data_IF_372694468477
#
_entry.id   IF_372694468477
#
_cell.length_a   1.000
_cell.length_b   1.000
_cell.length_c   1.000
_cell.angle_alpha   90.00
_cell.angle_beta   90.00
_cell.angle_gamma   90.00
#
_symmetry.space_group_name_H-M   'P 1'
#
loop_
_entity.id
_entity.type
_entity.pdbx_description
1 polymer ?
#
# COMPACT_ATOMS: atom_id res chain seq x y z
N UNK A 1 0.56 21.04 9.77
CA UNK A 1 0.74 19.45 9.55
C UNK A 1 -1.13 18.92 9.64
N UNK A 2 -1.94 19.72 8.43
CA UNK A 2 -3.47 19.47 8.93
C UNK A 2 -3.68 18.32 7.94
N UNK A 3 -4.26 17.40 8.72
CA UNK A 3 -4.00 16.24 8.39
C UNK A 3 -5.70 15.92 7.49
N UNK A 4 -6.26 16.71 6.73
CA UNK A 4 -7.79 16.96 6.49
C UNK A 4 -7.56 16.27 4.72
N UNK A 5 -6.40 16.67 4.36
CA UNK A 5 -6.36 16.47 2.64
C UNK A 5 -5.62 15.57 2.00
N UNK A 6 -5.92 14.50 1.08
CA UNK A 6 -5.24 13.59 0.06
C UNK A 6 -3.81 14.07 -0.43
N UNK A 7 -3.61 15.32 -0.56
CA UNK A 7 -2.19 15.91 -1.15
C UNK A 7 -1.44 15.58 0.28
N UNK A 8 -1.82 15.99 1.77
CA UNK A 8 -1.39 16.19 2.77
C UNK A 8 -0.98 15.34 3.09
N UNK A 9 -1.65 14.24 2.78
CA UNK A 9 -0.72 12.61 2.88
C UNK A 9 0.33 11.85 2.33
N UNK A 10 0.09 12.03 0.54
CA UNK A 10 0.51 11.39 -0.20
C UNK A 10 2.72 12.83 0.23
N UNK A 11 2.13 13.63 0.46
CA UNK A 11 3.56 14.31 1.04
C UNK A 11 3.94 14.35 2.23
N UNK A 12 2.90 13.76 3.44
CA UNK A 12 3.54 13.05 4.60
C UNK A 12 4.31 11.31 4.64
N UNK A 13 3.65 10.63 4.01
CA UNK A 13 4.04 9.80 3.30
C UNK A 13 5.36 10.02 3.07
N UNK A 14 5.93 10.21 1.58
CA UNK A 14 7.17 10.76 0.94
C UNK A 14 7.69 12.11 2.23
N UNK A 15 7.64 12.41 3.14
CA UNK A 15 8.45 12.72 3.90
C UNK A 15 8.77 11.80 4.74
N UNK A 16 7.98 11.05 5.41
CA UNK A 16 8.51 9.97 6.62
C UNK A 16 9.31 9.03 6.12
N UNK A 17 9.02 8.64 4.81
CA UNK A 17 10.20 7.95 3.78
C UNK A 17 11.32 8.48 3.66
N UNK A 18 11.30 9.98 3.43
CA UNK A 18 12.36 10.83 3.47
C UNK A 18 13.22 10.94 4.59
N UNK A 19 12.41 10.97 5.58
CA UNK A 19 13.23 11.43 7.27
C UNK A 19 13.49 10.26 8.11
N UNK A 20 13.38 8.95 7.43
CA UNK A 20 13.63 7.90 8.38
C UNK A 20 12.92 7.84 9.89
N UNK A 21 11.82 8.21 10.14
CA UNK A 21 11.09 8.46 11.50
C UNK A 21 10.49 6.93 11.76
N UNK A 22 11.16 5.81 11.52
CA UNK A 22 11.06 4.82 11.88
C UNK A 22 11.54 4.06 13.20
N UNK A 23 11.01 3.11 14.47
CA UNK A 23 11.47 2.94 15.65
C UNK A 23 11.89 1.51 15.85
N UNK A 24 10.93 0.76 14.31
CA UNK A 24 12.06 -0.91 14.11
C UNK A 24 11.60 -0.81 12.67
N UNK A 25 12.65 -1.11 11.45
CA UNK A 25 12.22 -2.00 9.85
C UNK A 25 13.53 -1.31 9.30
N UNK A 26 13.33 -2.14 8.21
CA UNK A 26 13.90 -1.89 7.05
C UNK A 26 14.07 -1.51 5.54
N UNK A 27 15.34 -0.18 5.66
CA UNK A 27 14.90 0.43 3.91
C UNK A 27 15.52 -0.24 2.92
N UNK A 28 14.50 -0.94 1.80
CA UNK A 28 15.12 -1.49 0.68
C UNK A 28 14.16 -0.76 -0.43
N UNK A 29 15.28 -0.13 -1.13
CA UNK A 29 14.99 0.55 -2.64
C UNK A 29 14.11 1.88 -2.31
N UNK A 30 14.37 2.53 -1.23
CA UNK A 30 13.42 3.73 -0.94
C UNK A 30 12.19 3.33 -0.27
N UNK A 31 11.60 1.91 0.04
CA UNK A 31 10.35 1.59 0.36
C UNK A 31 10.84 1.14 1.85
N UNK A 32 10.05 1.14 2.88
CA UNK A 32 9.92 0.53 4.34
C UNK A 32 9.08 -0.37 4.25
N UNK A 33 10.18 -1.62 5.28
CA UNK A 33 8.97 -2.85 5.98
C UNK A 33 8.91 -2.92 6.97
N UNK A 34 8.07 -2.88 8.11
CA UNK A 34 8.33 -3.41 9.26
C UNK A 34 8.49 -4.84 9.61
N UNK A 35 8.98 -5.49 9.09
CA UNK A 35 9.48 -7.11 9.28
C UNK A 35 10.29 -7.72 8.07
N UNK A 36 11.17 -8.50 8.13
CA UNK A 36 11.97 -8.99 7.15
C UNK A 36 11.34 -9.89 5.91
N UNK A 37 11.02 -9.51 4.65
CA UNK A 37 10.64 -9.82 3.91
C UNK A 37 10.35 -11.45 3.73
N UNK A 38 8.30 -11.78 3.70
CA UNK A 38 7.87 -12.24 2.64
C UNK A 38 7.51 -11.53 1.43
N UNK A 39 7.88 -10.50 0.92
CA UNK A 39 7.71 -9.81 -0.45
C UNK A 39 8.00 -10.90 -1.36
N UNK A 40 7.45 -11.59 -2.25
CA UNK A 40 7.89 -12.40 -3.40
C UNK A 40 8.77 -12.02 -4.31
N UNK A 41 9.71 -12.21 -5.06
CA UNK A 41 11.24 -11.83 -5.62
C UNK A 41 10.83 -10.84 -6.86
N UNK A 42 9.08 -11.07 -7.16
CA UNK A 42 9.03 -11.01 -8.59
C UNK A 42 8.07 -9.25 -8.01
N UNK A 43 8.26 -8.86 -6.99
CA UNK A 43 7.28 -7.27 -6.64
C UNK A 43 8.15 -6.18 -6.49
N UNK A 44 7.67 -5.25 -7.02
CA UNK A 44 8.21 -3.94 -6.99
C UNK A 44 7.61 -3.35 -6.25
N UNK A 45 8.11 -2.73 -5.39
CA UNK A 45 7.72 -1.38 -4.07
C UNK A 45 8.66 -0.57 -4.14
N UNK A 46 8.28 0.54 -4.85
CA UNK A 46 8.86 1.90 -4.70
C UNK A 46 8.00 2.96 -3.36
N UNK A 47 8.89 3.53 -3.08
CA UNK A 47 8.56 4.93 -1.93
C UNK A 47 7.08 4.59 -1.23
N UNK A 48 7.27 3.27 -0.26
CA UNK A 48 5.55 3.25 -0.65
C UNK A 48 6.42 2.22 1.44
N UNK A 49 5.39 2.28 1.93
CA UNK A 49 5.02 1.52 3.47
C UNK A 49 4.32 0.59 3.71
N UNK A 50 4.77 -0.42 3.51
CA UNK A 50 4.56 -2.18 3.94
C UNK A 50 4.29 -2.69 5.60
N UNK A 51 2.97 -2.30 5.93
CA UNK A 51 2.88 -2.98 7.62
C UNK A 51 3.32 -4.51 6.94
N UNK A 52 3.58 -5.27 8.62
CA UNK A 52 3.97 -6.27 9.07
C UNK A 52 2.36 -7.49 8.49
N UNK A 53 3.08 -8.34 8.21
CA UNK A 53 1.62 -9.79 7.86
C UNK A 53 1.10 -9.26 6.28
N UNK A 54 1.67 -8.25 5.49
CA UNK A 54 1.12 -8.10 4.38
C UNK A 54 1.69 -9.45 3.18
N UNK A 55 1.09 -9.68 2.44
CA UNK A 55 1.31 -10.55 1.49
C UNK A 55 1.46 -9.90 0.19
N UNK A 56 2.39 -9.77 -0.63
CA UNK A 56 2.23 -8.99 -1.81
C UNK A 56 2.61 -10.18 -2.45
N UNK A 57 1.96 -10.45 -3.82
CA UNK A 57 2.76 -11.25 -4.89
C UNK A 57 2.78 -10.81 -6.58
N UNK A 58 4.12 -10.86 -7.33
CA UNK A 58 3.76 -10.23 -8.26
C UNK A 58 3.35 -9.59 -8.85
N UNK A 59 3.63 -8.04 -7.88
CA UNK A 59 2.88 -6.70 -8.36
C UNK A 59 3.67 -5.62 -8.23
N UNK A 60 2.78 -4.58 -8.84
CA UNK A 60 3.73 -3.00 -8.93
C UNK A 60 3.22 -2.39 -7.67
N UNK A 61 3.85 -1.74 -6.57
CA UNK A 61 2.95 -0.87 -5.74
C UNK A 61 4.35 0.58 -5.74
N UNK A 62 3.75 1.72 -5.71
CA UNK A 62 4.45 2.98 -5.99
C UNK A 62 3.88 3.83 -4.87
N UNK A 63 4.57 4.94 -4.01
CA UNK A 63 4.03 5.77 -3.42
C UNK A 63 2.44 5.62 -2.58
N UNK A 64 2.35 4.53 -2.19
CA UNK A 64 1.61 3.92 -1.43
C UNK A 64 1.66 3.00 -0.26
N UNK A 65 0.30 2.83 0.79
CA UNK A 65 1.06 2.26 2.39
C UNK A 65 -0.15 1.35 2.33
N UNK A 66 0.40 0.11 2.90
CA UNK A 66 -0.44 -1.44 2.93
C UNK A 66 -0.11 -1.50 4.49
N UNK A 67 -1.19 -1.02 5.16
CA UNK A 67 -1.12 -1.65 6.63
C UNK A 67 -1.66 -3.32 6.75
N UNK A 68 -1.55 -3.59 8.00
CA UNK A 68 -1.18 -5.13 8.62
C UNK A 68 -2.51 -5.80 7.88
N UNK A 69 -1.85 -7.26 7.90
CA UNK A 69 -2.50 -8.49 7.19
C UNK A 69 -3.33 -8.30 6.19
N UNK A 70 -3.08 -7.33 5.20
CA UNK A 70 -3.60 -7.36 4.06
C UNK A 70 -2.79 -8.32 2.93
N UNK A 71 -3.78 -8.70 1.90
CA UNK A 71 -2.90 -9.30 0.62
C UNK A 71 -3.08 -8.87 -0.65
N UNK A 72 -2.20 -8.79 -1.08
CA UNK A 72 -2.47 -8.15 -3.18
C UNK A 72 -2.34 -9.59 -3.64
N UNK A 73 -3.22 -9.46 -4.06
CA UNK A 73 -3.42 -10.44 -5.58
C UNK A 73 -2.05 -10.02 -6.69
N UNK A 74 -1.89 -11.04 -7.35
CA UNK A 74 -1.11 -11.28 -8.51
C UNK A 74 -1.61 -10.33 -9.62
N UNK A 75 -0.35 -9.73 -10.04
CA UNK A 75 -0.53 -8.59 -11.23
C UNK A 75 -0.91 -7.34 -10.97
N UNK A 76 -0.98 -7.22 -9.74
CA UNK A 76 -1.86 -6.26 -9.27
C UNK A 76 -1.12 -4.56 -9.13
N UNK A 77 -1.60 -3.43 -9.71
CA UNK A 77 -1.04 -1.97 -9.32
C UNK A 77 -1.65 -1.21 -8.93
N UNK A 78 -0.20 -0.87 -7.38
CA UNK A 78 -1.41 0.17 -6.90
C UNK A 78 -0.39 1.74 -6.38
N UNK A 79 -1.28 2.28 -7.30
CA UNK A 79 -0.17 4.01 -7.10
C UNK A 79 -0.97 4.82 -6.06
N UNK A 80 -0.53 5.61 -4.98
CA UNK A 80 -0.92 6.92 -4.76
C UNK A 80 -2.12 6.46 -3.30
N UNK A 81 -2.14 5.02 -2.97
CA UNK A 81 -3.23 4.90 -2.44
C UNK A 81 -3.09 4.01 -0.95
N UNK A 82 -4.03 4.25 0.02
CA UNK A 82 -4.10 3.89 0.97
C UNK A 82 -4.72 2.21 1.37
N UNK A 83 -4.08 1.08 1.77
CA UNK A 83 -4.61 -0.03 1.89
C UNK A 83 -5.23 -0.42 3.27
N UNK A 84 -6.53 -0.36 4.08
CA UNK A 84 -6.48 -0.32 5.30
C UNK A 84 -6.11 -2.12 5.74
N UNK A 85 -5.97 -2.45 6.83
CA UNK A 85 -5.75 -3.44 7.60
C UNK A 85 -7.15 -4.40 7.16
N UNK A 86 -6.16 -5.80 7.14
CA UNK A 86 -7.13 -6.93 6.80
C UNK A 86 -7.34 -6.88 5.19
N UNK A 87 -7.59 -5.88 4.32
CA UNK A 87 -7.84 -5.70 3.31
C UNK A 87 -7.02 -6.71 2.32
N UNK A 88 -8.16 -7.02 1.31
CA UNK A 88 -7.92 -8.06 0.22
C UNK A 88 -7.87 -7.29 -0.79
N UNK A 89 -6.94 -7.52 -2.07
CA UNK A 89 -6.63 -6.58 -2.95
C UNK A 89 -6.88 -7.88 -3.77
N UNK A 90 -7.99 -8.12 -5.13
CA UNK A 90 -7.89 -9.52 -5.92
C UNK A 90 -6.96 -9.04 -7.13
N UNK A 91 -6.36 -10.30 -7.71
CA UNK A 91 -5.45 -10.25 -8.67
C UNK A 91 -6.11 -9.56 -9.92
N UNK A 92 -4.97 -8.84 -11.26
CA UNK A 92 -4.94 -7.91 -11.85
C UNK A 92 -5.80 -6.76 -11.32
N UNK A 93 -5.74 -6.01 -10.09
CA UNK A 93 -6.17 -4.90 -10.25
C UNK A 93 -5.63 -3.65 -9.98
N UNK A 94 -6.27 -2.48 -10.71
CA UNK A 94 -5.46 -1.40 -10.61
C UNK A 94 -6.10 -0.35 -9.53
N UNK A 95 -5.70 0.20 -8.84
CA UNK A 95 -5.75 1.55 -7.47
C UNK A 95 -4.89 1.84 -8.14
N UNK A 96 -5.45 3.65 -8.05
CA UNK A 96 -4.80 4.61 -8.59
C UNK A 96 -5.33 5.25 -7.27
N UNK A 97 -4.61 6.22 -6.26
CA UNK A 97 -5.54 7.50 -5.65
C UNK A 97 -6.38 7.01 -4.74
N UNK A 98 -6.15 5.44 -4.53
CA UNK A 98 -7.24 4.96 -3.77
C UNK A 98 -7.61 4.64 -2.27
N UNK A 99 -8.20 5.10 -1.34
CA UNK A 99 -8.84 4.61 -0.17
C UNK A 99 -8.89 3.48 0.04
N UNK A 100 -8.80 2.29 0.39
CA UNK A 100 -9.53 1.15 0.70
C UNK A 100 -9.56 1.07 2.13
N UNK A 101 -10.71 1.13 2.36
CA UNK A 101 -11.08 1.03 4.38
C UNK A 101 -10.43 -0.45 4.54
N UNK A 102 -10.86 -0.66 5.92
CA UNK A 102 -10.10 -1.75 6.68
C UNK A 102 -11.29 -2.99 6.46
N UNK A 103 -10.36 -3.98 6.57
CA UNK A 103 -11.40 -5.70 6.03
C UNK A 103 -12.30 -5.45 4.54
N UNK A 104 -11.93 -4.29 4.05
CA UNK A 104 -12.42 -4.78 2.55
C UNK A 104 -11.65 -5.45 1.74
N UNK A 105 -12.66 -5.90 0.79
CA UNK A 105 -12.65 -6.89 -0.77
C UNK A 105 -12.49 -6.29 -1.94
N UNK A 106 -11.90 -5.86 -2.32
CA UNK A 106 -11.42 -5.28 -3.90
C UNK A 106 -11.72 -7.18 -4.56
N UNK A 107 -12.22 -7.13 -5.49
CA UNK A 107 -12.86 -7.83 -6.40
C UNK A 107 -11.21 -8.47 -7.71
N UNK A 108 -11.15 -9.36 -7.93
CA UNK A 108 -9.89 -9.54 -9.33
C UNK A 108 -10.45 -8.39 -10.11
N UNK A 109 -9.17 -7.59 -11.38
CA UNK A 109 -9.32 -7.22 -12.04
C UNK A 109 -10.32 -5.53 -11.88
N UNK A 110 -10.30 -5.29 -10.65
CA UNK A 110 -11.27 -4.05 -10.42
C UNK A 110 -10.08 -2.94 -11.17
N UNK A 111 -10.82 -1.91 -11.74
CA UNK A 111 -9.76 -0.90 -11.93
C UNK A 111 -10.59 0.38 -11.09
N UNK A 112 -9.74 0.74 -10.50
CA UNK A 112 -10.36 2.26 -9.73
C UNK A 112 -9.54 3.55 -9.43
N UNK A 113 -9.96 4.57 -9.64
CA UNK A 113 -9.42 5.06 -9.45
C UNK A 113 -9.82 7.06 -8.34
N UNK A 114 -9.21 7.85 -7.73
CA UNK A 114 -9.40 8.73 -7.09
C UNK A 114 -10.42 8.73 -6.26
N UNK A 115 -10.54 8.02 -5.12
CA UNK A 115 -12.07 7.70 -4.55
C UNK A 115 -11.55 6.86 -3.40
N UNK A 116 -12.29 6.52 -2.76
CA UNK A 116 -12.51 5.51 -1.36
C UNK A 116 -13.37 4.52 -1.42
N UNK A 117 -12.69 3.43 -1.62
CA UNK A 117 -13.21 2.40 -1.20
C UNK A 117 -13.81 1.58 -0.02
N UNK A 118 -14.83 1.91 0.74
CA UNK A 118 -15.52 1.66 2.09
C UNK A 118 -16.34 0.09 2.32
N UNK A 119 -16.10 -0.47 2.66
CA UNK A 119 -17.00 -1.43 2.97
C UNK A 119 -18.83 -0.94 3.39
N UNK A 120 -19.72 -1.82 2.25
CA UNK A 120 -21.01 -1.60 2.66
C UNK A 120 -21.31 -3.00 3.95
#
# INVERSE_FOLDING_TARGET
IDAGTRESWCDAVSKCVEESRFTSGGRVTNSWYSSPKNSASDSSIISSMIASGVEIVQSSIRESTILENSKIGKLSQISGSLIGRNSVIGENSRLTNVIVGHDSVIPSGTTISDTTWENQ
#
